data_IF_709553807787
#
_entry.id   IF_709553807787
#
_cell.length_a   1.000
_cell.length_b   1.000
_cell.length_c   1.000
_cell.angle_alpha   90.00
_cell.angle_beta   90.00
_cell.angle_gamma   90.00
#
_symmetry.space_group_name_H-M   'P 1'
#
loop_
_entity.id
_entity.type
_entity.pdbx_description
1 polymer ?
#
# COMPACT_ATOMS: atom_id res chain seq x y z
N UNK A 1 6.85 -3.71 20.55
CA UNK A 1 7.74 -3.55 19.04
C UNK A 1 9.20 -2.67 19.13
N UNK A 2 10.05 -3.07 18.22
CA UNK A 2 11.03 -1.99 18.10
C UNK A 2 10.48 -0.84 17.64
N UNK A 3 9.28 -0.84 15.89
CA UNK A 3 8.87 0.11 15.61
C UNK A 3 8.03 1.30 16.85
N UNK A 4 7.67 0.16 17.24
CA UNK A 4 6.67 1.64 18.69
C UNK A 4 7.48 2.31 19.43
N UNK A 5 8.61 1.90 20.03
CA UNK A 5 9.60 2.11 20.75
C UNK A 5 10.32 3.33 19.55
N UNK A 6 10.41 3.17 18.85
CA UNK A 6 10.84 4.26 17.61
C UNK A 6 10.02 5.38 17.52
N UNK A 7 8.72 4.68 17.05
CA UNK A 7 7.68 6.12 16.56
C UNK A 7 7.31 6.91 18.47
N UNK A 8 7.47 5.92 19.35
CA UNK A 8 7.66 6.72 20.47
C UNK A 8 8.46 7.88 20.81
N UNK A 9 9.47 7.25 20.58
CA UNK A 9 10.93 8.71 20.48
C UNK A 9 10.70 9.61 19.80
N UNK A 10 10.22 9.30 18.35
CA UNK A 10 10.17 10.35 17.14
C UNK A 10 9.23 11.34 17.83
N UNK A 11 8.29 11.16 18.36
CA UNK A 11 6.55 11.82 19.08
C UNK A 11 7.52 12.89 19.87
N UNK A 12 8.55 12.38 20.55
CA UNK A 12 8.76 13.50 22.09
C UNK A 12 9.41 14.31 21.46
N UNK A 13 10.43 14.36 20.24
CA UNK A 13 10.94 15.54 19.27
C UNK A 13 9.63 15.95 18.06
N UNK A 14 8.53 15.71 18.17
CA UNK A 14 7.28 16.46 17.73
C UNK A 14 7.36 15.98 16.43
N UNK A 15 7.97 14.81 15.83
CA UNK A 15 8.54 14.19 14.38
C UNK A 15 7.25 13.35 14.16
N UNK A 16 7.23 13.36 12.98
CA UNK A 16 5.89 12.21 12.53
C UNK A 16 6.97 11.11 11.80
N UNK A 17 5.52 10.56 11.89
CA UNK A 17 6.04 8.79 11.76
C UNK A 17 5.36 8.19 10.13
N UNK A 18 5.57 8.82 8.87
CA UNK A 18 5.32 7.91 7.66
C UNK A 18 5.65 6.31 7.36
N UNK A 19 4.83 5.79 7.28
CA UNK A 19 5.39 4.47 6.52
C UNK A 19 5.17 4.45 5.49
N UNK A 20 6.10 3.91 4.75
CA UNK A 20 5.99 3.28 3.56
C UNK A 20 5.11 1.84 2.96
N UNK A 21 3.86 1.94 2.61
CA UNK A 21 3.01 0.52 2.35
C UNK A 21 3.04 -0.05 1.13
N UNK A 22 3.35 -0.84 0.97
CA UNK A 22 3.49 -1.75 -0.11
C UNK A 22 2.48 -2.74 0.22
N UNK A 23 1.42 -2.65 -1.23
CA UNK A 23 0.40 -3.28 -0.74
C UNK A 23 -0.05 -3.64 -2.22
N UNK A 24 0.88 -3.45 -3.09
CA UNK A 24 0.87 -3.73 -4.86
C UNK A 24 1.27 -5.08 -4.58
N UNK A 25 2.21 -5.01 -4.18
CA UNK A 25 3.03 -6.38 -4.62
C UNK A 25 4.16 -6.85 -3.71
N UNK A 26 5.03 -8.13 -3.64
CA UNK A 26 5.91 -8.98 -3.13
C UNK A 26 6.66 -9.08 -3.74
N UNK A 27 7.90 -9.35 -3.07
CA UNK A 27 9.64 -9.29 -2.95
C UNK A 27 9.55 -10.44 -4.22
N UNK A 28 9.90 -10.60 -5.41
CA UNK A 28 10.58 -11.36 -6.16
C UNK A 28 12.34 -12.14 -6.02
N UNK A 29 12.14 -13.37 -6.30
CA UNK A 29 13.36 -13.77 -6.53
C UNK A 29 14.22 -13.43 -7.30
N UNK A 30 13.51 -13.77 -8.91
CA UNK A 30 14.10 -13.01 -9.98
C UNK A 30 12.85 -12.68 -10.59
N UNK A 31 13.03 -12.36 -12.08
CA UNK A 31 11.94 -11.56 -12.88
C UNK A 31 10.82 -12.69 -13.12
N UNK A 32 9.19 -12.10 -12.82
CA UNK A 32 8.14 -13.10 -12.88
C UNK A 32 8.59 -14.58 -11.62
N UNK A 33 9.13 -14.52 -10.65
CA UNK A 33 9.34 -15.00 -9.49
C UNK A 33 9.25 -15.03 -8.43
N UNK A 34 7.94 -15.39 -7.51
CA UNK A 34 8.00 -15.12 -6.28
C UNK A 34 8.97 -15.56 -5.32
N UNK A 35 9.64 -14.50 -4.39
CA UNK A 35 10.59 -14.32 -3.49
C UNK A 35 10.37 -15.37 -2.55
N UNK A 36 10.98 -16.41 -2.20
CA UNK A 36 10.98 -17.61 -1.05
C UNK A 36 10.95 -17.30 0.19
N UNK A 37 11.28 -15.69 0.53
CA UNK A 37 11.02 -15.45 1.78
C UNK A 37 9.21 -14.93 2.14
N UNK A 38 8.61 -14.94 0.80
CA UNK A 38 6.92 -14.89 1.15
C UNK A 38 6.80 -15.99 1.76
N UNK A 39 5.84 -16.40 2.63
CA UNK A 39 5.04 -17.03 3.61
C UNK A 39 3.89 -18.16 2.57
N UNK A 40 4.85 -19.63 3.17
CA UNK A 40 4.09 -20.42 1.76
C UNK A 40 2.44 -20.71 1.61
N UNK A 41 1.47 -20.01 2.68
CA UNK A 41 0.06 -19.83 2.36
C UNK A 41 0.30 -19.04 1.64
N UNK A 42 0.72 -18.08 1.34
CA UNK A 42 0.09 -16.80 0.48
C UNK A 42 1.13 -17.37 -1.12
N UNK A 43 2.52 -17.55 -1.19
CA UNK A 43 3.38 -18.22 -2.18
C UNK A 43 2.47 -19.07 -3.12
N UNK A 44 1.63 -20.15 -2.53
CA UNK A 44 1.40 -21.14 -3.07
C UNK A 44 0.17 -21.02 -3.02
N UNK A 45 -0.74 -19.96 -3.04
CA UNK A 45 -1.77 -19.77 -3.00
C UNK A 45 -2.49 -18.55 -4.48
N UNK A 46 -2.26 -19.04 -5.59
CA UNK A 46 -2.64 -18.77 -7.26
C UNK A 46 -4.11 -17.30 -7.15
N UNK A 47 -4.72 -17.60 -6.09
CA UNK A 47 -5.81 -16.69 -5.95
C UNK A 47 -5.96 -15.41 -5.23
N UNK A 48 -4.09 -15.36 -4.74
CA UNK A 48 -3.65 -14.32 -4.15
C UNK A 48 -3.06 -12.95 -4.88
N UNK A 49 -2.97 -13.78 -6.37
CA UNK A 49 -2.10 -13.15 -6.64
C UNK A 49 -2.34 -12.81 -8.18
N UNK A 50 -2.25 -11.86 -9.46
CA UNK A 50 -2.67 -11.74 -10.66
C UNK A 50 -1.96 -12.68 -11.44
N UNK A 51 -1.80 -12.29 -12.65
CA UNK A 51 -1.23 -13.18 -14.23
C UNK A 51 0.34 -13.08 -13.79
N UNK A 52 1.10 -13.18 -12.98
CA UNK A 52 2.48 -13.43 -12.90
C UNK A 52 3.61 -13.44 -14.02
N UNK A 53 2.89 -14.36 -14.61
CA UNK A 53 3.51 -14.79 -15.93
C UNK A 53 3.54 -13.89 -16.66
N UNK A 54 2.82 -12.65 -16.50
CA UNK A 54 2.79 -11.38 -17.78
C UNK A 54 3.44 -10.20 -16.99
N UNK A 55 4.09 -9.50 -17.29
CA UNK A 55 4.90 -8.02 -17.41
C UNK A 55 3.72 -7.10 -18.27
N UNK A 56 3.59 -5.81 -17.17
CA UNK A 56 3.31 -4.47 -17.56
C UNK A 56 3.79 -3.76 -18.62
N UNK A 57 3.14 -3.27 -19.82
CA UNK A 57 4.01 -2.47 -20.66
C UNK A 57 3.28 -1.48 -20.42
N UNK A 58 2.75 -1.04 -19.67
CA UNK A 58 2.04 0.36 -19.55
C UNK A 58 0.74 0.47 -20.47
N UNK A 59 0.52 -0.51 -21.30
CA UNK A 59 -0.55 0.19 -22.67
C UNK A 59 -1.88 0.52 -22.11
N UNK A 60 -2.57 -0.07 -20.95
CA UNK A 60 -3.44 0.29 -20.92
C UNK A 60 -3.94 0.12 -19.50
N UNK A 61 -4.71 0.36 -18.62
CA UNK A 61 -5.22 0.56 -16.96
C UNK A 61 -5.33 -0.87 -16.64
N UNK A 62 -6.09 -2.04 -17.41
CA UNK A 62 -6.20 -3.32 -17.09
C UNK A 62 -4.62 -3.85 -17.48
N UNK A 63 -3.65 -3.37 -18.49
CA UNK A 63 -2.52 -4.02 -18.02
C UNK A 63 -1.71 -3.47 -17.18
N UNK A 64 -1.66 -2.33 -16.75
CA UNK A 64 -1.20 -1.50 -15.42
C UNK A 64 -1.57 -2.39 -14.15
N UNK A 65 -2.64 -2.51 -14.12
CA UNK A 65 -3.30 -3.66 -12.75
C UNK A 65 -3.31 -4.86 -12.33
N UNK A 66 -3.28 -5.70 -14.12
CA UNK A 66 -2.90 -6.76 -13.72
C UNK A 66 -2.13 -7.61 -14.00
N UNK A 67 -0.67 -7.17 -14.81
CA UNK A 67 0.28 -7.57 -14.64
C UNK A 67 1.42 -7.41 -13.93
N UNK A 68 2.35 -7.73 -13.59
CA UNK A 68 3.61 -7.41 -12.74
C UNK A 68 4.01 -6.11 -12.98
N UNK A 69 4.45 -5.97 -12.37
CA UNK A 69 5.39 -4.05 -12.39
C UNK A 69 6.74 -4.73 -12.10
N UNK A 70 7.33 -4.47 -14.00
CA UNK A 70 8.79 -4.87 -13.65
C UNK A 70 8.89 -6.05 -13.07
N UNK A 71 8.60 -7.52 -13.60
CA UNK A 71 8.75 -8.53 -13.06
C UNK A 71 8.48 -8.92 -12.02
N UNK A 72 8.16 -8.02 -10.90
CA UNK A 72 7.68 -8.03 -9.63
C UNK A 72 5.74 -8.16 -9.58
N UNK A 73 6.21 -9.51 -8.69
CA UNK A 73 4.65 -9.98 -8.50
C UNK A 73 3.63 -9.11 -8.18
N UNK A 74 2.29 -9.17 -8.51
CA UNK A 74 1.42 -8.35 -8.25
C UNK A 74 0.53 -8.95 -6.99
N UNK A 75 -0.14 -8.55 -6.07
CA UNK A 75 -1.18 -9.47 -5.30
C UNK A 75 -2.30 -9.05 -6.32
N UNK A 76 -3.12 -10.05 -6.12
CA UNK A 76 -4.68 -9.66 -6.70
C UNK A 76 -5.50 -8.80 -5.48
N UNK A 77 -5.44 -7.49 -5.75
CA UNK A 77 -5.93 -6.51 -4.96
C UNK A 77 -7.81 -6.08 -4.61
N UNK A 78 -8.56 -7.17 -5.67
CA UNK A 78 -9.19 -7.55 -5.45
C UNK A 78 -9.93 -8.64 -4.77
N UNK A 79 -8.99 -9.95 -4.51
CA UNK A 79 -9.23 -10.46 -2.97
C UNK A 79 -9.19 -9.99 -1.97
N UNK A 80 -10.21 -10.70 -1.23
CA UNK A 80 -10.54 -10.02 0.22
C UNK A 80 -10.15 -10.70 1.20
N UNK A 81 -9.06 -11.59 1.02
CA UNK A 81 -7.80 -12.24 1.95
C UNK A 81 -6.44 -11.10 1.96
N UNK A 82 -6.34 -10.80 0.73
CA UNK A 82 -5.46 -9.36 0.27
C UNK A 82 -5.65 -8.35 0.95
N UNK A 83 -6.99 -8.23 0.78
CA UNK A 83 -7.77 -6.70 1.48
C UNK A 83 -7.40 -6.79 3.23
N UNK A 84 -7.55 -8.38 3.61
CA UNK A 84 -7.29 -8.42 4.59
C UNK A 84 -6.10 -8.50 5.70
N UNK A 85 -5.14 -8.89 4.73
CA UNK A 85 -3.69 -8.58 5.15
C UNK A 85 -3.30 -6.95 5.05
N UNK A 86 -3.82 -6.26 3.84
CA UNK A 86 -2.99 -4.96 4.06
C UNK A 86 -4.42 -4.28 5.23
N UNK A 87 -5.45 -4.27 5.09
CA UNK A 87 -6.39 -3.69 6.56
C UNK A 87 -5.06 -4.16 8.18
N UNK A 88 -4.90 -5.37 8.25
CA UNK A 88 -4.25 -6.03 9.57
C UNK A 88 -2.90 -5.06 9.22
N UNK A 89 -2.16 -4.98 8.54
CA UNK A 89 -0.52 -4.21 8.37
C UNK A 89 -0.57 -2.90 8.87
N UNK A 90 -2.11 -2.23 7.87
CA UNK A 90 -1.93 -0.66 8.33
C UNK A 90 -2.76 -0.64 9.80
N UNK A 91 -3.59 -1.58 10.33
CA UNK A 91 -3.98 -1.05 11.66
C UNK A 91 -2.65 -1.39 12.57
N UNK A 92 -2.02 -2.18 12.30
CA UNK A 92 -0.46 -2.39 13.58
C UNK A 92 0.26 -1.88 12.83
N UNK A 93 0.28 -1.10 11.79
CA UNK A 93 1.19 0.08 11.96
C UNK A 93 0.90 1.83 13.04
N UNK A 94 -0.67 1.56 12.91
CA UNK A 94 -1.16 2.49 13.78
C UNK A 94 -1.35 2.36 14.80
N UNK A 95 -1.50 1.71 15.15
CA UNK A 95 -1.65 0.71 16.79
C UNK A 95 -0.26 0.82 17.58
N UNK A 96 0.95 0.88 16.70
CA UNK A 96 2.30 1.21 17.11
C UNK A 96 3.00 2.52 16.81
N UNK A 97 1.96 3.67 16.61
CA UNK A 97 2.34 4.48 16.35
C UNK A 97 2.61 5.35 15.16
N UNK A 98 2.41 5.11 13.91
CA UNK A 98 2.78 5.47 13.12
C UNK A 98 1.34 6.47 12.66
N UNK A 99 2.07 8.09 12.07
CA UNK A 99 1.38 8.76 12.15
C UNK A 99 0.46 9.03 10.83
N UNK A 100 1.04 8.35 9.44
CA UNK A 100 0.58 8.38 8.09
C UNK A 100 1.42 6.90 7.10
N UNK A 101 0.60 7.17 6.03
CA UNK A 101 1.13 6.41 4.78
C UNK A 101 1.32 7.32 3.49
N UNK A 102 2.90 6.20 2.78
CA UNK A 102 2.75 6.32 1.98
C UNK A 102 2.25 5.09 0.88
N UNK A 103 1.59 5.23 0.01
CA UNK A 103 1.52 3.79 -0.69
C UNK A 103 2.19 3.74 -1.83
N UNK A 104 3.46 3.06 -1.96
CA UNK A 104 4.42 2.72 -3.00
C UNK A 104 3.49 1.55 -4.25
N UNK A 105 3.38 2.21 -5.55
CA UNK A 105 2.74 1.30 -6.67
C UNK A 105 1.03 1.42 -6.74
N UNK A 106 0.66 3.04 -5.98
CA UNK A 106 -0.72 2.78 -5.54
C UNK A 106 -0.94 2.95 -7.23
N UNK A 107 -0.60 3.11 -8.30
CA UNK A 107 -1.52 3.22 -9.69
C UNK A 107 -1.52 2.05 -10.17
N UNK A 108 -1.22 1.00 -9.81
CA UNK A 108 -1.23 -0.36 -9.98
C UNK A 108 -2.00 -1.31 -9.42
N UNK A 109 -2.70 -0.32 -8.73
CA UNK A 109 -3.97 -1.12 -7.64
C UNK A 109 -5.41 -0.56 -8.30
N UNK A 110 -6.22 -1.63 -8.64
CA UNK A 110 -7.64 -1.49 -9.05
C UNK A 110 -8.50 -0.29 -8.32
N UNK A 111 -9.32 0.44 -9.10
CA UNK A 111 -10.13 1.29 -8.77
C UNK A 111 -11.76 0.65 -9.05
N UNK A 112 -12.76 1.19 -8.25
CA UNK A 112 -14.03 0.60 -8.48
C UNK A 112 -14.41 1.19 -9.82
N UNK A 113 -13.90 2.30 -10.32
CA UNK A 113 -13.88 2.82 -11.89
C UNK A 113 -13.40 1.96 -13.10
N UNK A 114 -12.53 1.16 -12.51
CA UNK A 114 -12.23 0.24 -13.51
C UNK A 114 -13.09 -0.44 -13.94
N UNK A 115 -13.85 -0.74 -15.08
CA UNK A 115 -14.59 -1.21 -16.11
C UNK A 115 -14.11 -2.69 -16.15
N UNK A 116 -15.25 -3.90 -15.71
CA UNK A 116 -14.89 -5.03 -15.80
C UNK A 116 -13.40 -6.07 -14.85
N UNK A 117 -12.91 -5.21 -14.42
CA UNK A 117 -11.77 -5.51 -13.64
C UNK A 117 -11.56 -4.28 -11.95
N UNK A 118 -12.61 -3.81 -12.23
CA UNK A 118 -12.40 -2.87 -11.02
C UNK A 118 -12.62 -3.69 -9.71
N UNK A 119 -12.09 -2.55 -8.51
CA UNK A 119 -11.82 -3.64 -7.13
C UNK A 119 -12.34 -2.72 -6.02
N UNK A 120 -13.03 -2.72 -5.14
CA UNK A 120 -13.20 -2.17 -3.86
C UNK A 120 -12.05 -1.73 -2.80
N UNK A 121 -10.84 -2.33 -3.31
CA UNK A 121 -9.87 -2.50 -2.34
C UNK A 121 -9.65 -1.06 -1.57
N UNK A 122 -9.17 0.17 -2.51
CA UNK A 122 -9.04 1.56 -1.94
C UNK A 122 -10.31 1.94 -0.75
N UNK A 123 -11.34 1.81 -1.28
CA UNK A 123 -12.34 2.18 0.13
C UNK A 123 -12.49 1.06 1.27
N UNK A 124 -12.51 -0.36 0.64
CA UNK A 124 -12.31 -1.11 1.97
C UNK A 124 -11.15 -0.93 2.84
N UNK A 125 -9.99 -1.08 2.01
CA UNK A 125 -8.71 -1.32 3.03
C UNK A 125 -8.21 0.31 3.58
N UNK A 126 -9.06 1.58 3.19
CA UNK A 126 -8.79 2.97 3.66
C UNK A 126 -9.91 3.13 4.90
N UNK A 127 -11.46 3.07 4.64
CA UNK A 127 -12.46 3.24 5.42
C UNK A 127 -11.73 2.13 6.74
N UNK A 128 -11.77 0.72 6.97
CA UNK A 128 -11.11 0.14 7.77
C UNK A 128 -10.05 0.48 8.65
N UNK A 129 -8.83 0.49 7.72
CA UNK A 129 -7.90 1.46 8.99
C UNK A 129 -7.82 2.78 9.18
N UNK A 130 -8.70 3.37 9.08
CA UNK A 130 -9.29 4.58 9.84
C UNK A 130 -10.34 4.52 10.69
N UNK A 131 -11.22 3.54 10.65
CA UNK A 131 -11.74 3.06 11.69
C UNK A 131 -11.31 3.19 12.84
N UNK A 132 -10.44 2.59 13.08
CA UNK A 132 -9.28 1.79 14.05
C UNK A 132 -8.99 3.24 14.80
N UNK A 133 -9.23 4.65 14.26
CA UNK A 133 -8.33 6.11 14.69
C UNK A 133 -9.58 6.89 15.37
N UNK A 134 -10.80 6.42 15.25
CA UNK A 134 -11.64 7.55 15.72
C UNK A 134 -11.26 8.03 17.30
N UNK A 135 -10.18 7.06 17.90
CA UNK A 135 -9.80 8.06 19.00
C UNK A 135 -8.50 8.66 18.88
N UNK A 136 -8.12 8.45 17.97
CA UNK A 136 -6.82 9.34 17.74
C UNK A 136 -6.90 10.29 16.44
N UNK A 137 -6.83 11.76 17.13
CA UNK A 137 -7.42 12.90 16.31
C UNK A 137 -5.72 12.99 15.80
N UNK A 138 -6.23 13.22 13.82
CA UNK A 138 -5.11 13.62 13.03
C UNK A 138 -4.55 12.76 12.58
N UNK A 139 -4.80 11.73 11.42
CA UNK A 139 -3.74 11.64 10.25
C UNK A 139 -3.82 11.81 9.63
N UNK A 140 -2.80 12.46 8.99
CA UNK A 140 -2.88 12.95 7.44
C UNK A 140 -2.72 12.06 6.20
N UNK A 141 -3.14 11.60 6.11
CA UNK A 141 -3.17 10.19 4.59
C UNK A 141 -2.00 11.18 3.62
N UNK A 142 -1.54 11.00 3.46
CA UNK A 142 -0.62 11.26 2.12
C UNK A 142 -0.90 10.15 0.95
N UNK A 143 -1.77 10.24 0.02
CA UNK A 143 -1.97 9.36 -1.19
C UNK A 143 -1.22 10.05 -1.95
N UNK A 144 -0.27 9.74 -2.04
CA UNK A 144 0.56 10.26 -3.30
C UNK A 144 0.68 9.96 -5.06
N UNK A 145 -0.57 10.13 -4.97
CA UNK A 145 -0.43 9.55 -6.66
C UNK A 145 0.50 10.13 -7.42
N UNK A 146 0.66 9.62 -7.72
CA UNK A 146 1.81 9.53 -9.45
C UNK A 146 1.23 9.07 -10.59
N UNK A 147 -0.18 10.40 -10.93
CA UNK A 147 -0.80 10.50 -11.87
C UNK A 147 -0.01 11.44 -13.31
N UNK A 148 0.72 10.69 -13.88
CA UNK A 148 0.97 11.93 -15.08
C UNK A 148 0.05 12.51 -15.76
N UNK A 149 -0.65 13.41 -15.05
CA UNK A 149 -1.63 14.40 -15.47
C UNK A 149 -2.68 15.07 -14.25
N UNK A 150 -2.30 16.62 -14.71
CA UNK A 150 -2.50 17.12 -14.37
C UNK A 150 -3.67 17.09 -12.80
N UNK A 151 -2.82 17.73 -11.66
CA UNK A 151 -4.18 17.87 -10.58
C UNK A 151 -3.21 18.71 -10.01
N UNK A 152 -4.07 20.05 -9.65
CA UNK A 152 -3.73 21.24 -9.26
C UNK A 152 -3.26 20.88 -7.68
N UNK A 153 -2.15 21.39 -7.72
CA UNK A 153 -1.44 21.28 -6.02
C UNK A 153 -1.89 22.05 -5.07
N UNK A 154 -3.00 21.68 -4.55
CA UNK A 154 -3.60 22.74 -3.23
C UNK A 154 -1.93 22.28 -2.33
N UNK A 155 -1.82 23.79 -1.85
CA UNK A 155 -0.35 23.71 -1.02
C UNK A 155 -1.18 23.41 -0.07
N UNK A 156 -0.52 22.19 0.84
CA UNK A 156 -0.48 21.78 2.24
C UNK A 156 0.85 22.25 2.53
N UNK A 157 0.63 23.17 3.54
CA UNK A 157 1.46 24.11 4.00
C UNK A 157 2.48 23.27 5.59
N UNK A 158 2.94 21.73 5.18
CA UNK A 158 3.31 20.77 5.83
C UNK A 158 4.91 21.66 6.96
N UNK A 159 4.18 22.09 7.93
CA UNK A 159 5.65 22.58 8.80
C UNK A 159 6.09 21.48 10.39
N UNK A 160 5.98 20.52 9.66
CA UNK A 160 6.84 19.91 10.87
C UNK A 160 7.87 18.40 10.06
N UNK A 161 9.01 18.06 11.70
CA UNK A 161 9.59 17.32 10.54
C UNK A 161 9.35 15.42 10.04
N UNK A 162 9.05 15.55 9.00
CA UNK A 162 8.64 14.10 8.60
C UNK A 162 9.58 12.72 9.00
N UNK A 163 9.61 11.68 9.15
CA UNK A 163 10.09 10.76 8.64
C UNK A 163 9.63 9.45 7.95
N UNK A 164 10.04 9.19 6.92
CA UNK A 164 9.49 8.13 5.88
C UNK A 164 10.34 6.71 6.32
N UNK A 165 9.54 5.79 6.73
CA UNK A 165 10.65 4.35 7.28
C UNK A 165 9.53 3.65 6.05
N UNK A 166 10.86 2.73 5.42
CA UNK A 166 10.36 1.49 4.54
C UNK A 166 10.46 0.18 5.61
N UNK A 167 9.25 -0.70 5.87
CA UNK A 167 8.98 -1.70 6.25
C UNK A 167 9.11 -3.10 5.66
#
# INVERSE_FOLDING_TARGET
SQFKAMCDEAHKYGVKVVVDAVLNHMGNKSKNDLSPCIPDEIRNNSSLWHDISKNSWYASRHDITQYCMDGIPDLNTSNKTVQNYAIKFLKECVDNGADGFRFDGAKHIETPADSGFGSDFWPTVLQQAMLSQQEALHLSIMVKFLIKQQVTMTKVTVSQSLILIHL
#
